data_IF_252872542290
#
_entry.id   IF_252872542290
#
_cell.length_a   1.000
_cell.length_b   1.000
_cell.length_c   1.000
_cell.angle_alpha   90.00
_cell.angle_beta   90.00
_cell.angle_gamma   90.00
#
_symmetry.space_group_name_H-M   'P 1'
#
loop_
_entity.id
_entity.type
_entity.pdbx_description
1 polymer ?
#
# COMPACT_ATOMS: atom_id res chain seq x y z
N UNK A 1 35.16 10.22 -2.76
CA UNK A 1 34.21 9.27 -3.40
C UNK A 1 32.67 9.57 -2.51
N UNK A 2 31.56 10.49 -2.75
CA UNK A 2 29.88 10.17 -2.03
C UNK A 2 29.16 8.82 -2.65
N UNK A 3 29.13 7.86 -1.43
CA UNK A 3 28.18 6.74 -1.37
C UNK A 3 26.53 7.74 -1.57
N UNK A 4 25.99 7.34 -2.45
CA UNK A 4 24.23 7.79 -2.46
C UNK A 4 23.54 6.79 -2.64
N UNK A 5 23.20 6.44 -1.11
CA UNK A 5 22.22 5.60 -0.67
C UNK A 5 20.82 5.53 -1.74
N UNK A 6 20.55 5.12 -2.28
CA UNK A 6 18.99 5.18 -3.10
C UNK A 6 17.98 4.49 -1.76
N UNK A 7 16.98 4.33 -2.35
CA UNK A 7 15.70 4.04 -1.64
C UNK A 7 15.54 2.83 -2.12
N UNK A 8 15.43 1.96 -1.56
CA UNK A 8 15.07 0.20 -2.04
C UNK A 8 13.74 0.57 -3.19
N UNK A 9 13.69 -0.47 -4.80
CA UNK A 9 13.02 0.22 -5.22
C UNK A 9 12.09 -0.86 -5.13
N UNK A 10 10.47 -0.19 -4.69
CA UNK A 10 9.61 -1.23 -4.34
C UNK A 10 8.51 -1.90 -5.43
N UNK A 11 8.55 -3.10 -5.58
CA UNK A 11 7.45 -4.02 -6.26
C UNK A 11 6.11 -3.68 -6.36
N UNK A 12 5.58 -3.98 -5.22
CA UNK A 12 4.05 -3.15 -5.29
C UNK A 12 3.91 -3.63 -3.44
N UNK A 13 2.63 -3.24 -3.05
CA UNK A 13 2.03 -3.38 -1.78
C UNK A 13 0.92 -4.03 -1.39
N UNK A 14 0.84 -4.96 -0.54
CA UNK A 14 -0.20 -5.24 -0.10
C UNK A 14 -0.85 -4.79 1.25
N UNK A 15 -2.40 -4.75 1.36
CA UNK A 15 -2.34 -3.86 3.01
C UNK A 15 -3.28 -4.69 3.40
N UNK A 16 -3.30 -5.48 4.44
CA UNK A 16 -4.57 -5.94 5.07
C UNK A 16 -4.64 -5.18 6.22
N UNK A 17 -5.95 -5.27 5.86
CA UNK A 17 -6.59 -4.10 7.51
C UNK A 17 -8.07 -4.61 8.12
N UNK A 18 -8.02 -4.51 9.19
CA UNK A 18 -9.60 -4.84 9.54
C UNK A 18 -10.42 -3.31 9.21
N UNK A 19 -11.52 -3.61 9.02
CA UNK A 19 -12.45 -2.72 8.46
C UNK A 19 -12.28 -2.59 6.11
N UNK A 20 -11.51 -3.30 5.71
CA UNK A 20 -10.78 -2.95 4.21
C UNK A 20 -12.25 -3.85 3.83
N UNK A 21 -13.43 -3.96 4.44
CA UNK A 21 -14.60 -5.04 4.09
C UNK A 21 -15.58 -3.57 3.29
N UNK A 22 -15.34 -2.46 4.19
CA UNK A 22 -16.03 -1.26 3.77
C UNK A 22 -15.28 -0.83 2.78
N UNK A 23 -16.05 -0.36 1.63
CA UNK A 23 -15.83 0.16 0.28
C UNK A 23 -15.30 1.35 0.45
N UNK A 24 -14.96 2.45 1.53
CA UNK A 24 -14.96 3.99 1.89
C UNK A 24 -13.66 3.42 2.64
N UNK A 25 -13.48 2.73 4.24
CA UNK A 25 -12.24 2.14 4.53
C UNK A 25 -11.23 1.63 3.69
N UNK A 26 -11.33 1.09 2.07
CA UNK A 26 -10.31 -0.09 1.63
C UNK A 26 -10.17 1.43 0.50
N UNK A 27 -11.12 2.45 -0.22
CA UNK A 27 -10.83 3.19 -0.86
C UNK A 27 -9.66 4.21 -0.03
N UNK A 28 -10.16 4.23 1.18
CA UNK A 28 -9.33 5.15 1.96
C UNK A 28 -7.59 4.57 2.10
N UNK A 29 -7.73 3.54 2.96
CA UNK A 29 -6.16 2.84 2.75
C UNK A 29 -5.70 2.64 1.16
N UNK A 30 -5.91 2.64 0.00
CA UNK A 30 -5.72 2.93 -1.13
C UNK A 30 -4.90 3.98 -1.42
N UNK A 31 -5.85 5.16 -1.27
CA UNK A 31 -5.33 6.29 -1.28
C UNK A 31 -4.04 6.40 -0.65
N UNK A 32 -4.14 6.26 1.01
CA UNK A 32 -3.06 6.57 1.60
C UNK A 32 -1.83 5.86 1.17
N UNK A 33 -1.68 4.54 0.61
CA UNK A 33 -0.78 3.96 0.22
C UNK A 33 -0.24 4.40 -1.22
N UNK A 34 -1.20 4.86 -2.09
CA UNK A 34 -0.66 5.38 -3.00
C UNK A 34 0.55 6.24 -2.84
N UNK A 35 0.17 7.86 -2.03
CA UNK A 35 0.56 8.76 -1.65
C UNK A 35 1.92 8.22 -0.65
N UNK A 36 2.04 7.78 -0.15
CA UNK A 36 2.82 7.17 1.27
C UNK A 36 3.95 6.43 0.01
N UNK A 37 3.71 5.55 -0.68
CA UNK A 37 4.69 4.86 -0.75
C UNK A 37 5.43 5.18 -2.66
N UNK A 38 4.33 5.52 -3.36
CA UNK A 38 4.75 5.87 -4.70
C UNK A 38 4.47 5.26 -5.59
N UNK A 39 3.76 3.93 -5.15
CA UNK A 39 3.75 2.81 -6.14
C UNK A 39 3.31 2.97 -7.55
N UNK A 40 3.05 2.50 -8.91
CA UNK A 40 2.03 2.71 -9.47
C UNK A 40 0.30 2.16 -9.12
N UNK A 41 -0.42 3.25 -9.16
CA UNK A 41 -2.07 2.14 -8.63
C UNK A 41 -1.99 0.59 -8.96
N UNK A 42 -1.99 -0.27 -10.01
CA UNK A 42 -2.00 -1.15 -10.50
C UNK A 42 -0.95 -2.33 -9.75
N UNK A 43 -0.23 -1.60 -8.62
CA UNK A 43 0.99 -2.49 -8.32
C UNK A 43 0.10 -2.41 -6.39
N UNK A 44 -0.69 -1.67 -6.25
CA UNK A 44 -1.48 -1.54 -4.61
C UNK A 44 -2.25 -2.87 -4.72
N UNK A 45 -2.89 -3.51 -3.72
CA UNK A 45 -3.91 -4.56 -3.62
C UNK A 45 -4.56 -3.83 -2.16
N UNK A 46 -5.32 -4.10 -1.20
CA UNK A 46 -5.71 -3.98 -0.15
C UNK A 46 -6.81 -5.24 -0.15
N UNK A 47 -6.74 -5.99 1.07
CA UNK A 47 -7.56 -6.99 1.16
C UNK A 47 -8.13 -7.02 2.72
N UNK A 48 -9.31 -7.73 3.19
CA UNK A 48 -9.83 -7.51 4.37
C UNK A 48 -8.86 -8.20 5.01
N UNK A 49 -9.20 -8.47 6.47
CA UNK A 49 -7.91 -8.89 7.46
C UNK A 49 -9.00 -10.51 7.76
N UNK A 50 -8.47 -11.65 7.71
CA UNK A 50 -9.35 -12.51 7.78
C UNK A 50 -9.69 -13.08 9.46
N UNK A 51 -11.44 -12.80 9.63
CA UNK A 51 -11.91 -13.49 11.39
C UNK A 51 -11.48 -14.31 11.75
N UNK A 52 -10.72 -15.15 12.82
CA UNK A 52 -10.51 -16.62 13.30
C UNK A 52 -11.63 -16.51 14.04
#
# INVERSE_FOLDING_TARGET
VIERQEAPHIAGVLVVAEGAVDARVKAKLYEATRVAVGVEPQRILVLPMERR
#
